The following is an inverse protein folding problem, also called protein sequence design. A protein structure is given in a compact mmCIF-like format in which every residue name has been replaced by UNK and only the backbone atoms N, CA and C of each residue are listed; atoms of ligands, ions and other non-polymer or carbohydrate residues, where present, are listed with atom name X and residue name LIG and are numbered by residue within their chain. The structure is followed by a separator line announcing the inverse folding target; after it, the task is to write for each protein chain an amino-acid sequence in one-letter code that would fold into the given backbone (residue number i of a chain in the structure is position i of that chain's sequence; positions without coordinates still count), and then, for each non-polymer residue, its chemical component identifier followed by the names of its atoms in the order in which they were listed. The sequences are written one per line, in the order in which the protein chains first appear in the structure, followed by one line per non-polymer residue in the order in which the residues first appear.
data_IF_794393292540
#
_entry.id   IF_794393292540
#
_cell.length_a   1.000
_cell.length_b   1.000
_cell.length_c   1.000
_cell.angle_alpha   90.00
_cell.angle_beta   90.00
_cell.angle_gamma   90.00
#
_symmetry.space_group_name_H-M   'P 1'
#
loop_
_entity.id
_entity.type
_entity.pdbx_description
1 polymer ?
#
# COMPACT_ATOMS: atom_id res chain seq x y z
N UNK A 1 6.46 2.28 -20.84
CA UNK A 1 5.37 2.96 -19.81
C UNK A 1 5.98 3.58 -18.92
N UNK A 2 5.42 4.83 -18.32
CA UNK A 2 5.65 5.71 -17.30
C UNK A 2 5.96 5.36 -16.05
N UNK A 3 6.54 5.46 -15.04
CA UNK A 3 6.99 5.04 -13.85
C UNK A 3 5.71 5.42 -13.18
N UNK A 4 5.16 5.05 -12.23
CA UNK A 4 3.93 5.92 -10.71
C UNK A 4 4.89 6.79 -10.06
N UNK A 5 4.41 8.01 -10.44
CA UNK A 5 5.00 8.65 -9.19
C UNK A 5 3.55 9.41 -7.81
N UNK A 6 4.38 8.99 -6.86
CA UNK A 6 3.31 8.87 -5.54
C UNK A 6 3.27 9.89 -5.74
N UNK A 7 1.84 10.55 -4.84
CA UNK A 7 1.17 11.92 -4.16
C UNK A 7 1.69 11.52 -2.79
N UNK A 8 2.53 11.92 -2.12
CA UNK A 8 2.01 11.89 -0.75
C UNK A 8 1.01 12.54 0.12
N UNK A 9 0.62 11.79 0.71
CA UNK A 9 -0.71 12.28 0.98
C UNK A 9 -1.12 11.85 2.97
N UNK A 10 -0.60 13.54 3.66
CA UNK A 10 -0.81 12.71 4.45
C UNK A 10 -2.10 12.49 5.59
N UNK A 11 -2.16 11.24 6.09
CA UNK A 11 -2.98 10.65 6.68
C UNK A 11 -3.76 11.29 8.36
N UNK A 12 -2.39 11.10 8.84
CA UNK A 12 -2.62 11.96 10.72
C UNK A 12 -0.94 12.41 10.92
N UNK A 13 -1.02 13.66 11.20
CA UNK A 13 -0.05 14.58 12.12
C UNK A 13 0.04 13.97 13.61
N UNK A 14 1.41 14.13 14.00
CA UNK A 14 1.56 13.74 15.44
C UNK A 14 2.93 15.18 15.40
N UNK A 15 2.85 15.30 17.00
CA UNK A 15 4.03 16.28 17.00
C UNK A 15 5.33 15.56 16.91
N UNK A 16 5.49 14.52 16.96
CA UNK A 16 6.90 13.54 16.68
C UNK A 16 7.45 12.65 15.20
N UNK A 17 5.74 12.70 14.79
CA UNK A 17 5.54 11.99 13.71
C UNK A 17 4.36 12.52 12.44
N UNK A 18 4.73 12.18 11.19
CA UNK A 18 3.53 11.92 10.06
C UNK A 18 3.35 10.68 9.98
N UNK A 19 1.82 10.55 9.32
CA UNK A 19 1.39 8.89 8.74
C UNK A 19 1.05 9.59 7.51
N UNK A 20 1.75 9.08 6.60
CA UNK A 20 2.02 9.61 4.95
C UNK A 20 1.15 8.32 3.83
N UNK A 21 0.64 8.28 3.06
CA UNK A 21 0.14 7.63 2.18
C UNK A 21 0.93 8.00 1.16
N UNK A 22 1.86 6.78 0.77
CA UNK A 22 2.37 6.87 -1.27
C UNK A 22 2.28 5.60 -1.45
N UNK A 23 1.39 6.18 -2.77
CA UNK A 23 1.06 4.69 -3.35
C UNK A 23 -0.08 3.78 -3.46
N UNK A 24 0.34 2.55 -3.09
CA UNK A 24 -0.33 1.44 -2.57
C UNK A 24 0.07 1.45 -0.78
N UNK A 25 1.17 2.29 -0.07
CA UNK A 25 1.92 2.11 0.77
C UNK A 25 2.03 2.84 2.05
N UNK A 26 1.50 2.79 3.54
CA UNK A 26 1.54 3.72 3.83
C UNK A 26 2.97 3.64 4.86
N UNK A 27 3.52 5.13 5.58
CA UNK A 27 4.87 5.01 6.14
C UNK A 27 4.60 5.82 6.99
N UNK A 28 5.39 5.93 7.79
CA UNK A 28 5.48 6.80 9.22
C UNK A 28 6.77 7.96 8.98
N UNK A 29 6.89 8.88 8.92
CA UNK A 29 7.78 9.92 8.68
C UNK A 29 7.97 10.36 9.63
N UNK A 30 9.25 10.42 10.62
CA UNK A 30 9.49 10.90 11.81
C UNK A 30 9.86 12.59 11.79
N UNK A 31 9.29 12.93 12.59
CA UNK A 31 9.82 14.45 12.26
C UNK A 31 11.46 15.41 13.13
N UNK A 32 11.73 13.74 13.72
CA UNK A 32 13.13 13.37 14.37
C UNK A 32 14.51 13.67 13.26
N UNK A 33 15.00 14.25 13.59
CA UNK A 33 16.72 14.00 12.56
C UNK A 33 17.23 13.47 13.18
N UNK A 34 16.69 12.30 13.60
CA UNK A 34 17.50 10.81 13.71
C UNK A 34 17.29 10.07 13.32
N UNK A 35 18.40 8.75 12.97
CA UNK A 35 18.63 7.34 12.64
C UNK A 35 17.13 6.94 11.64
N UNK A 36 15.96 7.02 11.59
CA UNK A 36 14.96 6.46 10.90
C UNK A 36 14.18 7.85 10.17
N UNK A 37 14.04 8.42 9.24
CA UNK A 37 13.37 9.69 8.63
C UNK A 37 11.93 9.09 8.31
N UNK A 38 11.68 8.02 7.86
CA UNK A 38 11.23 7.65 7.20
C UNK A 38 11.09 5.76 7.25
N UNK A 39 9.85 5.09 7.52
CA UNK A 39 9.46 3.80 7.80
C UNK A 39 8.73 3.18 6.93
N UNK A 40 8.05 2.35 6.33
CA UNK A 40 7.32 1.84 5.80
C UNK A 40 6.20 0.99 7.12
N UNK A 41 5.27 1.31 7.29
CA UNK A 41 4.34 0.60 7.95
C UNK A 41 3.21 -0.14 7.63
N UNK A 42 2.92 -0.88 8.19
CA UNK A 42 1.47 -2.21 7.59
C UNK A 42 0.41 -1.42 8.51
N UNK A 43 -0.60 -0.85 7.79
CA UNK A 43 -2.20 -1.05 8.24
C UNK A 43 -2.84 -2.18 8.19
N UNK A 44 -3.82 -2.10 9.42
CA UNK A 44 -4.01 -3.48 9.67
C UNK A 44 -5.75 -2.75 9.90
N UNK A 45 -7.24 -2.56 8.86
CA UNK A 45 -8.13 -2.35 9.72
C UNK A 45 -9.22 -3.12 10.80
N UNK A 46 -9.84 -2.53 11.35
CA UNK A 46 -10.63 -3.03 12.52
C UNK A 46 -11.49 -4.14 11.74
N UNK A 47 -11.79 -4.02 10.02
CA UNK A 47 -12.59 -4.57 9.11
C UNK A 47 -11.71 -6.09 9.15
N UNK A 48 -10.38 -6.18 9.05
CA UNK A 48 -9.84 -7.15 8.79
C UNK A 48 -9.33 -8.25 9.61
N UNK A 49 -9.25 -7.26 11.01
CA UNK A 49 -9.08 -8.44 12.37
C UNK A 49 -10.60 -8.86 12.55
N UNK A 50 -11.73 -8.60 11.97
CA UNK A 50 -12.92 -8.50 12.22
C UNK A 50 -13.66 -10.41 11.47
N UNK A 51 -12.73 -10.07 9.85
CA UNK A 51 -13.24 -10.87 9.05
C UNK A 51 -12.40 -12.07 9.48
N UNK A 52 -10.97 -12.44 10.51
CA UNK A 52 -10.37 -13.14 10.90
C UNK A 52 -10.51 -13.50 12.41
N UNK A 53 -11.30 -14.41 12.70
CA UNK A 53 -12.19 -15.06 14.46
C UNK A 53 -10.07 -15.19 14.45
N UNK A 54 -9.59 -15.60 14.49
CA UNK A 54 -7.92 -16.08 14.69
C UNK A 54 -7.00 -14.74 14.68
N UNK A 55 -7.22 -13.87 14.18
CA UNK A 55 -6.04 -12.55 14.14
C UNK A 55 -5.87 -12.48 15.55
N UNK A 56 -4.37 -12.17 15.52
CA UNK A 56 -3.49 -12.09 16.69
C UNK A 56 -4.07 -10.54 17.98
N UNK A 57 -4.60 -9.57 16.67
CA UNK A 57 -4.80 -8.15 17.50
C UNK A 57 -6.63 -8.58 17.40
N UNK A 58 -7.62 -9.46 17.44
CA UNK A 58 -8.41 -10.03 17.89
C UNK A 58 -9.23 -8.96 19.52
N UNK A 59 -8.53 -9.21 20.57
CA UNK A 59 -8.75 -8.87 21.92
C UNK A 59 -8.87 -7.40 21.83
N UNK A 60 -8.18 -6.67 20.96
CA UNK A 60 -8.10 -5.07 20.68
C UNK A 60 -9.14 -4.36 20.16
N UNK A 61 -9.85 -5.03 19.30
CA UNK A 61 -10.86 -4.92 18.50
C UNK A 61 -11.93 -3.91 19.39
N UNK A 62 -12.42 -4.24 20.65
CA UNK A 62 -13.31 -3.88 21.69
C UNK A 62 -12.91 -2.33 21.97
N UNK A 63 -11.60 -1.95 21.96
CA UNK A 63 -10.78 -1.12 22.54
C UNK A 63 -10.97 -0.24 21.62
N UNK A 64 -10.17 -0.69 20.38
CA UNK A 64 -9.99 0.58 18.71
C UNK A 64 -11.76 0.79 18.61
N UNK A 65 -12.82 0.06 18.46
CA UNK A 65 -14.01 0.64 18.13
C UNK A 65 -14.84 1.72 19.12
N UNK A 66 -14.85 1.50 20.49
CA UNK A 66 -14.60 2.48 21.61
C UNK A 66 -13.86 3.72 21.31
N UNK A 67 -12.54 3.70 21.14
CA UNK A 67 -11.52 4.51 20.52
C UNK A 67 -11.82 5.72 19.50
N UNK A 68 -12.82 5.27 18.54
CA UNK A 68 -13.49 5.54 17.33
C UNK A 68 -12.30 4.92 16.15
N UNK A 69 -11.35 4.09 16.28
CA UNK A 69 -10.49 4.17 15.20
C UNK A 69 -11.48 2.82 14.35
N UNK A 70 -11.02 3.49 12.85
CA UNK A 70 -11.37 2.89 11.74
C UNK A 70 -9.78 0.85 11.87
N UNK A 71 -8.87 1.69 11.81
CA UNK A 71 -7.30 0.90 11.83
C UNK A 71 -6.38 1.25 12.05
N UNK A 72 -5.52 0.97 12.90
CA UNK A 72 -4.22 0.68 13.30
C UNK A 72 -3.11 0.77 12.41
N UNK A 73 -2.04 1.54 11.97
CA UNK A 73 -0.75 1.17 11.46
C UNK A 73 0.31 0.47 12.80
N UNK A 74 1.14 -0.27 12.20
CA UNK A 74 2.08 -0.74 12.79
C UNK A 74 3.35 -0.57 11.96
N UNK A 75 4.14 0.57 13.09
CA UNK A 75 6.01 0.44 12.48
C UNK A 75 6.97 1.10 13.30
N UNK A 76 7.43 2.20 12.91
CA UNK A 76 8.68 2.73 14.00
C UNK A 76 8.79 4.21 13.95
N UNK A 77 8.91 4.34 14.95
CA UNK A 77 9.16 6.08 14.93
C UNK A 77 10.80 6.13 15.57
N UNK A 78 11.37 6.98 15.24
CA UNK A 78 13.19 6.63 15.94
C UNK A 78 13.56 5.34 16.37
N UNK A 79 13.28 4.68 16.00
CA UNK A 79 13.81 3.05 16.20
C UNK A 79 12.99 2.25 16.78
N UNK A 80 12.16 2.68 17.77
CA UNK A 80 10.56 2.31 18.74
C UNK A 80 9.49 1.93 17.94
N UNK A 81 8.81 0.89 18.10
CA UNK A 81 7.75 0.22 17.54
C UNK A 81 6.49 0.55 18.17
N UNK A 82 5.85 1.24 16.74
CA UNK A 82 4.77 2.09 17.50
C UNK A 82 3.08 1.53 16.76
N UNK A 83 2.20 1.86 17.64
CA UNK A 83 0.98 1.84 17.28
C UNK A 83 0.06 3.13 17.19
N UNK A 84 -0.42 3.16 15.83
CA UNK A 84 -1.33 4.57 15.68
C UNK A 84 -2.79 4.15 15.35
N UNK A 85 -3.59 4.88 15.84
CA UNK A 85 -4.87 4.90 15.41
C UNK A 85 -5.18 5.94 14.45
N UNK A 86 -6.12 5.38 13.49
CA UNK A 86 -6.58 6.05 12.57
C UNK A 86 -7.79 5.73 12.24
N UNK A 87 -8.59 7.30 12.36
CA UNK A 87 -9.89 6.97 12.46
C UNK A 87 -10.10 7.08 10.81
N UNK A 88 -11.73 6.80 10.55
CA UNK A 88 -12.50 6.86 9.04
C UNK A 88 -11.97 7.95 8.77
N UNK A 89 -11.92 8.59 8.91
CA UNK A 89 -11.74 10.48 8.42
C UNK A 89 -9.86 10.49 8.21
N UNK A 90 -9.46 9.87 9.16
CA UNK A 90 -8.23 9.66 8.59
C UNK A 90 -7.32 8.99 7.51
N UNK A 91 -7.99 7.59 7.56
CA UNK A 91 -7.95 6.37 6.38
C UNK A 91 -8.92 7.41 5.03
N UNK A 92 -9.58 7.74 5.63
CA UNK A 92 -10.39 8.30 3.94
C UNK A 92 -9.62 9.31 3.32
N UNK A 93 -8.12 10.00 4.08
CA UNK A 93 -7.64 10.93 3.37
C UNK A 93 -7.04 10.17 2.05
N UNK A 94 -6.58 8.96 2.11
CA UNK A 94 -5.42 8.15 1.42
C UNK A 94 -6.30 7.81 0.40
N UNK A 95 -7.56 7.64 0.19
CA UNK A 95 -8.33 6.85 -0.47
C UNK A 95 -8.30 7.07 -2.45
N UNK A 96 -7.93 8.86 -2.81
CA UNK A 96 -7.41 8.83 -3.75
C UNK A 96 -6.01 8.86 -4.58
N UNK A 97 -5.50 8.44 -3.41
CA UNK A 97 -3.74 8.03 -4.13
C UNK A 97 -3.77 6.49 -3.86
N UNK A 98 -4.52 5.45 -2.83
CA UNK A 98 -4.53 4.05 -3.34
C UNK A 98 -5.35 4.02 -4.58
N UNK A 99 -6.48 4.36 -5.05
CA UNK A 99 -7.31 4.27 -6.41
C UNK A 99 -6.25 4.85 -7.53
N UNK A 100 -5.07 5.81 -8.10
CA UNK A 100 -4.52 6.14 -8.51
C UNK A 100 -3.88 5.05 -8.73
N UNK A 101 -3.01 4.73 -7.30
CA UNK A 101 -1.81 3.63 -7.68
C UNK A 101 -2.54 1.95 -7.58
N UNK A 102 -3.93 1.55 -7.61
CA UNK A 102 -4.49 0.27 -7.86
C UNK A 102 -4.64 0.32 -9.57
N UNK A 103 -5.45 1.16 -9.89
CA UNK A 103 -5.35 1.79 -11.51
C UNK A 103 -3.97 1.69 -12.11
N UNK A 104 -2.95 2.25 -11.79
CA UNK A 104 -1.63 2.06 -12.20
C UNK A 104 -1.40 0.55 -12.61
N UNK A 105 -0.91 -0.71 -11.48
CA UNK A 105 -0.92 -2.04 -11.29
C UNK A 105 -1.35 -2.35 -12.28
N UNK A 106 -3.36 -2.33 -12.25
CA UNK A 106 -3.63 -2.97 -13.07
C UNK A 106 -3.97 -2.82 -14.91
N UNK A 107 -3.38 -1.32 -14.93
CA UNK A 107 -2.62 -1.05 -16.54
C UNK A 107 -1.30 -1.91 -16.72
N UNK A 108 -0.39 -1.82 -15.78
CA UNK A 108 0.69 -2.65 -15.74
C UNK A 108 0.83 -3.97 -16.13
N UNK A 109 -0.37 -4.50 -15.03
CA UNK A 109 -0.62 -6.01 -15.43
C UNK A 109 -0.79 -6.68 -16.62
N UNK A 110 -1.91 -5.83 -17.48
CA UNK A 110 -2.48 -5.49 -18.77
C UNK A 110 -1.85 -5.56 -19.64
N UNK A 111 -1.13 -4.99 -19.53
CA UNK A 111 0.16 -4.07 -20.36
C UNK A 111 1.33 -5.65 -20.38
N UNK A 112 2.08 -6.49 -19.64
CA UNK A 112 2.72 -7.18 -19.39
C UNK A 112 2.34 -8.54 -19.64
N UNK A 113 0.62 -8.66 -19.55
CA UNK A 113 -0.21 -10.37 -20.31
C UNK A 113 -0.16 -9.86 -21.85
N UNK A 114 -0.27 -8.41 -22.21
CA UNK A 114 -0.53 -8.32 -23.52
C UNK A 114 0.52 -8.77 -23.91
N UNK A 115 1.93 -8.38 -23.53
CA UNK A 115 3.44 -8.22 -24.52
C UNK A 115 3.46 -10.11 -24.10
N UNK A 116 3.11 -10.74 -22.74
CA UNK A 116 3.54 -12.22 -23.51
C UNK A 116 3.00 -12.53 -24.53
N UNK A 117 1.18 -12.46 -24.36
CA UNK A 117 0.48 -13.00 -25.58
C UNK A 117 1.11 -12.71 -26.92
N UNK A 118 1.40 -11.66 -27.42
CA UNK A 118 2.38 -11.23 -28.64
C UNK A 118 3.36 -11.85 -28.85
N UNK A 119 4.51 -12.49 -27.87
CA UNK A 119 5.49 -13.45 -27.73
C UNK A 119 5.03 -14.59 -27.92
N UNK A 120 4.07 -15.05 -27.22
CA UNK A 120 3.49 -16.10 -27.53
C UNK A 120 3.09 -16.74 -28.97
N UNK A 121 1.99 -15.77 -29.24
CA UNK A 121 1.53 -15.81 -30.62
C UNK A 121 3.04 -15.57 -31.58
N UNK A 122 3.75 -14.69 -31.60
CA UNK A 122 4.80 -14.42 -31.82
C UNK A 122 5.68 -16.22 -32.25
N UNK A 123 5.83 -16.72 -31.32
CA UNK A 123 6.34 -17.83 -30.95
C UNK A 123 5.38 -19.23 -31.61
N UNK A 124 4.27 -19.13 -32.18
CA UNK A 124 3.30 -20.08 -32.63
C UNK A 124 3.11 -19.82 -34.28
N UNK A 125 3.63 -18.68 -34.49
CA UNK A 125 3.65 -18.36 -35.84
C UNK A 125 5.07 -18.80 -36.40
N UNK A 126 5.52 -19.47 -36.38
CA UNK A 126 6.93 -20.42 -37.10
C UNK A 126 6.72 -20.97 -37.75
N UNK A 127 6.27 -20.76 -39.23
CA UNK A 127 6.55 -20.87 -40.43
C UNK A 127 7.86 -20.08 -40.66
N UNK A 128 9.10 -20.81 -40.44
CA UNK A 128 10.13 -19.38 -40.82
C UNK A 128 10.25 -19.30 -42.39
N UNK A 129 10.24 -17.80 -42.56
CA UNK A 129 10.75 -18.18 -43.96
C UNK A 129 11.66 -18.59 -44.36
N UNK A 130 11.98 -19.50 -45.22
CA UNK A 130 13.12 -20.27 -45.60
C UNK A 130 13.39 -20.04 -47.13
N UNK A 131 14.39 -19.33 -46.85
CA UNK A 131 15.30 -18.40 -48.63
C UNK A 131 15.50 -19.86 -49.45
N UNK A 132 15.78 -20.83 -48.87
CA UNK A 132 16.58 -22.07 -49.14
C UNK A 132 15.56 -23.19 -49.51
N UNK A 133 14.24 -23.34 -49.03
CA UNK A 133 13.51 -24.48 -49.54
C UNK A 133 12.47 -24.16 -50.69
#
# INVERSE_FOLDING_TARGET
MADFVPAATNLRSHELFDVVQTGGHVQIISKSARVEASAYATVITVAEIEANPKHFARPLVSGLKAAGYAAYVQGKVDGKYTQIGLTAADYAKGTDERARYAAWVSETAATNAAGRAFFDGMNEGGDGYNPYR
#
